data_IF_124143934617
#
_entry.id   IF_124143934617
#
_cell.length_a   1.000
_cell.length_b   1.000
_cell.length_c   1.000
_cell.angle_alpha   90.00
_cell.angle_beta   90.00
_cell.angle_gamma   90.00
#
_symmetry.space_group_name_H-M   'P 1'
#
loop_
_entity.id
_entity.type
_entity.pdbx_description
1 polymer ?
#
# COMPACT_ATOMS: atom_id res chain seq x y z
N UNK A 1 40.16 -50.05 -69.20
CA UNK A 1 38.66 -50.51 -69.18
C UNK A 1 37.81 -49.29 -68.83
N UNK A 2 36.56 -49.38 -69.45
CA UNK A 2 35.46 -48.37 -70.21
C UNK A 2 35.13 -47.66 -68.62
N UNK A 3 34.00 -46.25 -68.52
CA UNK A 3 33.47 -45.89 -69.14
C UNK A 3 33.06 -44.91 -69.41
N UNK A 4 32.46 -44.21 -70.16
CA UNK A 4 31.79 -42.52 -69.88
C UNK A 4 30.42 -43.02 -70.82
N UNK A 5 29.54 -42.45 -70.30
CA UNK A 5 28.65 -41.70 -70.49
C UNK A 5 27.89 -40.74 -69.94
N UNK A 6 27.93 -39.38 -70.12
CA UNK A 6 26.93 -38.29 -70.55
C UNK A 6 25.65 -37.56 -69.83
N UNK A 7 25.08 -36.81 -70.02
CA UNK A 7 25.34 -35.52 -69.77
C UNK A 7 24.40 -35.00 -68.96
N UNK A 8 24.67 -33.44 -68.85
CA UNK A 8 23.76 -32.58 -68.25
C UNK A 8 22.58 -31.88 -68.88
N UNK A 9 21.36 -31.23 -68.13
CA UNK A 9 20.86 -30.40 -69.14
C UNK A 9 20.50 -28.85 -68.07
N UNK A 10 20.72 -27.86 -68.17
CA UNK A 10 20.12 -26.42 -67.74
C UNK A 10 18.80 -26.05 -67.96
N UNK A 11 17.97 -25.37 -67.96
CA UNK A 11 18.32 -24.14 -67.01
C UNK A 11 16.80 -23.73 -67.05
N UNK A 12 16.20 -22.64 -66.25
CA UNK A 12 16.54 -21.26 -65.62
C UNK A 12 15.82 -20.71 -64.33
N UNK A 13 15.83 -19.70 -63.81
CA UNK A 13 16.52 -18.52 -63.25
C UNK A 13 16.64 -17.39 -62.18
N UNK A 14 17.30 -17.12 -60.98
CA UNK A 14 17.29 -16.20 -60.49
C UNK A 14 18.01 -14.67 -60.88
N UNK A 15 18.08 -13.55 -61.07
CA UNK A 15 19.03 -12.68 -60.55
C UNK A 15 18.75 -11.76 -59.65
N UNK A 16 19.64 -11.07 -58.56
CA UNK A 16 20.95 -10.96 -58.63
C UNK A 16 21.35 -9.95 -57.37
N UNK A 17 22.03 -10.09 -56.02
CA UNK A 17 22.49 -9.16 -55.35
C UNK A 17 23.85 -8.54 -56.02
N UNK A 18 23.93 -7.22 -54.72
CA UNK A 18 24.96 -6.16 -54.75
C UNK A 18 24.31 -4.91 -54.07
N UNK A 19 25.40 -4.47 -53.19
CA UNK A 19 27.06 -4.65 -52.65
C UNK A 19 27.05 -4.43 -51.28
N UNK A 20 27.93 -4.83 -50.21
CA UNK A 20 28.87 -4.13 -49.18
C UNK A 20 30.26 -4.34 -49.62
N UNK A 21 31.47 -3.09 -49.35
CA UNK A 21 31.96 -3.65 -48.01
C UNK A 21 31.91 -2.12 -47.13
N UNK A 22 33.21 -2.24 -46.36
CA UNK A 22 34.37 -2.53 -45.42
C UNK A 22 34.17 -1.86 -44.65
N UNK A 23 35.02 -2.51 -43.32
CA UNK A 23 35.39 -2.50 -41.85
C UNK A 23 36.79 -1.59 -41.24
N UNK A 24 36.60 -0.96 -39.83
CA UNK A 24 37.75 -0.71 -39.20
C UNK A 24 37.26 -0.93 -38.19
N UNK A 25 38.36 -0.70 -36.62
CA UNK A 25 38.61 -1.50 -35.74
C UNK A 25 38.94 -0.39 -34.50
N UNK A 26 38.76 -0.26 -33.38
CA UNK A 26 38.93 0.43 -32.26
C UNK A 26 40.33 0.86 -31.51
N UNK A 27 40.70 1.89 -31.51
CA UNK A 27 40.69 2.03 -29.64
C UNK A 27 39.95 3.43 -29.16
N UNK A 28 39.80 3.91 -27.74
CA UNK A 28 40.52 4.82 -26.59
C UNK A 28 39.29 5.06 -25.36
N UNK A 29 40.06 4.98 -24.09
CA UNK A 29 39.13 5.40 -22.92
C UNK A 29 39.61 6.75 -23.00
N UNK A 30 39.00 7.53 -22.01
CA UNK A 30 38.65 9.30 -22.03
C UNK A 30 37.46 9.92 -21.48
N UNK A 31 37.01 10.75 -20.60
CA UNK A 31 37.28 10.63 -18.98
C UNK A 31 35.51 10.66 -18.61
N UNK A 32 35.47 9.88 -16.89
CA UNK A 32 34.32 10.25 -16.18
C UNK A 32 34.78 11.36 -15.49
N UNK A 33 34.12 12.48 -15.55
CA UNK A 33 33.81 13.57 -14.78
C UNK A 33 32.77 13.46 -13.56
N UNK A 34 32.94 13.39 -12.48
CA UNK A 34 31.76 13.68 -11.55
C UNK A 34 30.78 14.74 -11.78
N UNK A 35 29.34 14.23 -11.70
CA UNK A 35 28.52 15.24 -11.82
C UNK A 35 28.85 15.90 -10.23
N UNK A 36 28.19 17.16 -10.43
CA UNK A 36 28.68 17.61 -9.20
C UNK A 36 27.43 18.22 -8.73
N UNK A 37 27.55 17.81 -7.20
CA UNK A 37 25.83 18.45 -6.17
C UNK A 37 25.95 19.69 -6.29
N UNK A 38 24.72 20.22 -7.12
CA UNK A 38 24.23 21.70 -6.88
C UNK A 38 24.42 22.65 -7.04
N UNK A 39 24.08 23.50 -7.87
CA UNK A 39 23.95 25.01 -8.24
C UNK A 39 22.54 25.11 -9.06
N UNK A 40 21.58 26.21 -8.88
CA UNK A 40 20.42 26.36 -9.53
C UNK A 40 19.99 26.89 -10.61
N UNK A 41 19.59 26.34 -11.64
CA UNK A 41 19.51 26.63 -12.87
C UNK A 41 17.87 26.51 -13.59
N UNK A 42 17.15 27.42 -13.83
CA UNK A 42 15.74 27.38 -14.44
C UNK A 42 14.32 26.32 -14.10
N UNK A 43 13.28 26.68 -14.11
CA UNK A 43 12.13 26.02 -13.17
C UNK A 43 10.94 25.01 -14.19
N UNK A 44 11.55 24.80 -15.33
CA UNK A 44 10.83 24.32 -16.43
C UNK A 44 11.31 23.10 -17.31
N UNK A 45 12.34 22.78 -16.63
CA UNK A 45 12.47 21.55 -17.41
C UNK A 45 12.63 20.54 -16.76
N UNK A 46 12.39 20.65 -15.23
CA UNK A 46 12.21 19.35 -14.19
C UNK A 46 10.45 18.72 -13.90
N UNK A 47 9.62 19.42 -15.17
CA UNK A 47 8.35 18.62 -14.71
C UNK A 47 8.39 17.54 -15.39
N UNK A 48 8.53 16.93 -16.41
CA UNK A 48 9.08 15.54 -16.91
C UNK A 48 9.55 14.59 -16.21
N UNK A 49 10.49 14.52 -15.98
CA UNK A 49 11.34 13.50 -15.65
C UNK A 49 10.89 13.26 -14.17
N UNK A 50 9.68 13.71 -13.48
CA UNK A 50 9.80 13.30 -11.59
C UNK A 50 8.39 12.54 -12.16
N UNK A 51 7.87 11.32 -12.96
CA UNK A 51 6.95 10.59 -12.99
C UNK A 51 6.88 8.90 -13.00
N UNK A 52 8.65 8.73 -13.62
CA UNK A 52 8.35 7.34 -13.23
C UNK A 52 8.30 6.59 -11.56
N UNK A 53 8.73 7.11 -11.07
CA UNK A 53 8.30 6.53 -9.26
C UNK A 53 6.88 5.86 -8.97
N UNK A 54 5.85 6.76 -9.80
CA UNK A 54 4.38 6.54 -9.36
C UNK A 54 3.64 6.31 -10.08
N UNK A 55 3.92 5.73 -11.12
CA UNK A 55 3.36 5.46 -12.48
C UNK A 55 2.36 4.61 -12.67
N UNK A 56 2.81 3.14 -12.07
CA UNK A 56 2.46 2.04 -11.63
C UNK A 56 1.08 2.11 -11.05
N UNK A 57 0.98 3.04 -9.88
CA UNK A 57 -0.66 3.55 -9.20
C UNK A 57 -1.76 3.58 -10.31
N UNK A 58 -0.87 4.60 -10.91
CA UNK A 58 -1.92 5.67 -11.68
C UNK A 58 -2.39 5.48 -13.55
N UNK A 59 -1.93 3.68 -13.39
CA UNK A 59 -2.57 3.03 -14.56
C UNK A 59 -3.76 2.51 -14.75
N UNK A 60 -4.15 2.21 -13.46
CA UNK A 60 -5.33 1.10 -13.26
C UNK A 60 -6.63 2.24 -13.14
N UNK A 61 -6.74 3.26 -13.30
CA UNK A 61 -7.51 4.42 -13.84
C UNK A 61 -8.48 4.20 -14.88
N UNK A 62 -7.74 3.57 -15.83
CA UNK A 62 -7.66 4.36 -17.77
C UNK A 62 -8.56 3.11 -18.22
N UNK A 63 -8.88 2.38 -17.73
CA UNK A 63 -9.85 1.02 -18.86
C UNK A 63 -11.57 1.36 -17.99
N UNK A 64 -11.71 1.37 -17.03
CA UNK A 64 -12.86 1.24 -16.37
C UNK A 64 -13.79 1.52 -16.85
N UNK A 65 -14.33 1.64 -18.29
CA UNK A 65 -15.04 2.45 -19.14
C UNK A 65 -16.14 1.30 -19.05
N UNK A 66 -17.10 0.50 -17.78
CA UNK A 66 -18.20 -0.47 -17.88
C UNK A 66 -19.32 0.10 -17.46
N UNK A 67 -20.34 0.76 -17.60
CA UNK A 67 -21.51 1.12 -16.81
C UNK A 67 -21.62 1.40 -15.69
N UNK A 68 -20.49 1.73 -14.70
CA UNK A 68 -20.95 2.15 -13.28
C UNK A 68 -20.98 3.51 -13.37
N UNK A 69 -22.03 4.08 -13.84
CA UNK A 69 -22.72 5.63 -13.44
C UNK A 69 -23.72 5.53 -12.86
N UNK A 70 -24.27 4.55 -12.04
CA UNK A 70 -25.28 4.86 -11.21
C UNK A 70 -25.29 3.66 -9.94
N UNK A 71 -25.34 4.78 -8.85
CA UNK A 71 -25.75 4.32 -7.48
C UNK A 71 -27.17 3.26 -7.49
N UNK A 72 -26.41 1.70 -7.21
CA UNK A 72 -27.53 0.64 -7.32
C UNK A 72 -28.71 1.04 -7.09
N UNK A 73 -29.80 0.40 -7.77
CA UNK A 73 -31.15 0.55 -7.60
C UNK A 73 -31.40 -0.13 -5.57
N UNK A 74 -32.11 0.61 -4.77
CA UNK A 74 -32.37 -0.15 -3.52
C UNK A 74 -31.25 0.23 -2.57
N UNK A 75 -29.72 0.93 -3.22
CA UNK A 75 -28.71 0.86 -2.79
C UNK A 75 -28.70 1.58 -1.30
N UNK A 76 -29.47 2.84 -0.77
CA UNK A 76 -29.67 3.50 0.31
C UNK A 76 -30.58 2.51 1.05
N UNK A 77 -31.36 1.56 0.44
CA UNK A 77 -32.19 0.56 1.69
C UNK A 77 -31.74 -0.42 1.55
N UNK A 78 -30.68 -0.77 1.02
CA UNK A 78 -29.73 -1.89 1.70
C UNK A 78 -28.67 -1.91 2.56
N UNK A 79 -28.29 -0.06 2.51
CA UNK A 79 -27.65 0.35 3.66
C UNK A 79 -28.04 0.47 5.16
N UNK A 80 -29.28 1.31 4.76
CA UNK A 80 -29.88 1.75 6.07
C UNK A 80 -30.32 0.44 6.46
N UNK A 81 -30.85 -0.77 5.90
CA UNK A 81 -30.89 -2.19 6.23
C UNK A 81 -29.91 -2.38 7.18
N UNK A 82 -28.97 -2.50 6.84
CA UNK A 82 -27.87 -3.26 7.14
C UNK A 82 -26.98 -2.44 8.25
N UNK A 83 -27.40 -1.29 8.40
CA UNK A 83 -26.72 -0.51 9.48
C UNK A 83 -27.74 -0.86 10.43
N UNK A 84 -29.06 -0.37 10.39
CA UNK A 84 -29.87 -0.76 11.25
C UNK A 84 -29.99 -2.73 12.05
N UNK A 85 -29.65 -3.12 10.93
CA UNK A 85 -29.87 -4.69 11.59
C UNK A 85 -28.02 -4.62 12.87
N UNK A 86 -26.74 -4.29 12.08
CA UNK A 86 -26.08 -4.07 12.51
C UNK A 86 -25.91 -3.29 14.41
N UNK A 87 -26.80 -1.71 13.88
CA UNK A 87 -27.16 -0.90 14.89
C UNK A 87 -27.76 -2.07 16.29
N UNK A 88 -28.92 -2.85 15.91
CA UNK A 88 -29.49 -3.69 16.43
C UNK A 88 -28.54 -4.51 17.11
N UNK A 89 -27.92 -5.79 16.48
CA UNK A 89 -26.75 -6.24 17.08
C UNK A 89 -25.93 -5.65 18.03
N UNK A 90 -25.38 -4.28 17.71
CA UNK A 90 -24.42 -3.90 19.04
C UNK A 90 -25.28 -3.40 19.92
N UNK A 91 -26.72 -3.08 19.80
CA UNK A 91 -27.41 -2.36 21.21
C UNK A 91 -27.75 -3.80 22.27
N UNK A 92 -28.37 -4.90 21.51
CA UNK A 92 -28.17 -6.43 22.02
C UNK A 92 -26.95 -6.60 22.93
N UNK A 93 -25.97 -6.45 22.10
CA UNK A 93 -24.58 -7.01 22.41
C UNK A 93 -24.46 -5.94 23.96
N UNK A 94 -24.21 -4.95 23.64
CA UNK A 94 -23.93 -3.97 24.86
C UNK A 94 -25.14 -3.64 26.35
N UNK A 95 -25.77 -4.36 25.49
CA UNK A 95 -26.96 -4.09 26.44
C UNK A 95 -27.12 -5.80 27.40
N UNK A 96 -26.59 -6.63 26.57
CA UNK A 96 -25.78 -7.99 27.83
C UNK A 96 -25.11 -7.74 28.39
N UNK A 97 -23.83 -6.50 28.14
CA UNK A 97 -22.43 -6.66 28.97
C UNK A 97 -22.69 -6.68 30.10
N UNK A 98 -22.11 -7.58 30.89
CA UNK A 98 -21.68 -7.30 32.49
C UNK A 98 -20.81 -6.01 32.73
N UNK A 99 -20.88 -5.53 34.16
CA UNK A 99 -19.72 -4.82 34.56
C UNK A 99 -18.66 -4.63 34.37
N UNK A 100 -17.84 -5.30 34.37
CA UNK A 100 -16.44 -5.46 34.34
C UNK A 100 -16.34 -5.84 32.75
N UNK A 101 -17.41 -5.91 31.89
CA UNK A 101 -17.25 -5.78 30.70
C UNK A 101 -16.72 -4.78 29.97
N UNK A 102 -18.10 -3.73 30.51
CA UNK A 102 -18.36 -2.28 30.72
C UNK A 102 -17.01 -1.59 30.79
N UNK A 103 -16.51 -1.84 31.78
CA UNK A 103 -15.21 -1.50 32.36
C UNK A 103 -13.69 -1.62 30.76
N UNK A 104 -13.67 -3.09 30.46
CA UNK A 104 -12.91 -3.28 29.66
C UNK A 104 -13.07 -2.63 28.24
N UNK A 105 -14.50 -2.36 28.03
CA UNK A 105 -14.89 -1.36 26.85
C UNK A 105 -14.65 -0.18 27.06
N UNK A 106 -14.55 0.51 28.14
CA UNK A 106 -14.09 1.78 28.47
C UNK A 106 -12.31 1.85 28.01
N UNK A 107 -11.42 1.35 28.75
CA UNK A 107 -10.47 1.17 28.41
C UNK A 107 -9.84 0.75 27.34
N UNK A 108 -10.86 -0.08 26.41
CA UNK A 108 -10.49 -0.35 24.79
C UNK A 108 -10.88 1.21 24.41
N UNK A 109 -12.04 1.56 24.48
CA UNK A 109 -12.50 3.01 24.20
C UNK A 109 -11.58 4.02 23.56
N UNK A 110 -11.11 3.86 25.23
CA UNK A 110 -10.08 5.27 25.44
C UNK A 110 -8.61 4.78 24.68
N UNK A 111 -8.20 4.01 24.48
CA UNK A 111 -7.17 3.27 23.88
C UNK A 111 -6.89 3.43 22.27
N UNK A 112 -8.19 3.26 21.97
CA UNK A 112 -8.63 2.83 20.59
C UNK A 112 -8.95 4.14 19.47
N UNK A 113 -9.99 4.42 20.42
CA UNK A 113 -10.60 5.80 19.59
C UNK A 113 -9.93 7.04 19.40
N UNK A 114 -9.26 7.23 19.86
CA UNK A 114 -7.92 8.60 19.70
C UNK A 114 -7.37 8.08 18.11
N UNK A 115 -6.68 6.40 18.22
CA UNK A 115 -6.19 5.90 17.02
C UNK A 115 -6.98 6.68 16.01
N UNK A 116 -8.45 5.46 15.88
CA UNK A 116 -9.21 5.86 15.29
C UNK A 116 -9.80 6.95 14.67
N UNK A 117 -9.88 8.01 15.09
CA UNK A 117 -9.95 9.26 15.14
C UNK A 117 -9.08 9.76 14.15
N UNK A 118 -7.52 9.55 14.50
CA UNK A 118 -6.38 10.11 13.59
C UNK A 118 -6.13 9.70 12.41
N UNK A 119 -7.13 7.98 11.94
CA UNK A 119 -6.88 7.67 10.84
C UNK A 119 -7.89 8.00 10.04
N UNK A 120 -9.26 8.57 10.90
CA UNK A 120 -10.26 9.09 10.11
C UNK A 120 -9.89 10.86 9.36
N UNK A 121 -9.11 11.79 10.29
CA UNK A 121 -8.86 12.78 10.02
C UNK A 121 -8.00 12.98 8.62
N UNK A 122 -6.67 11.56 8.67
CA UNK A 122 -6.07 11.75 7.98
C UNK A 122 -6.36 11.15 6.54
N UNK A 123 -7.37 9.99 6.69
CA UNK A 123 -8.23 9.55 5.25
C UNK A 123 -8.66 10.70 4.82
N UNK A 124 -9.72 11.50 5.21
CA UNK A 124 -10.56 12.74 5.35
C UNK A 124 -9.57 13.75 4.21
N UNK A 125 -8.31 14.32 5.00
CA UNK A 125 -7.35 15.08 4.30
C UNK A 125 -6.57 14.30 3.02
N UNK A 126 -6.32 13.18 3.28
CA UNK A 126 -5.87 12.57 1.81
C UNK A 126 -7.19 12.76 0.84
N UNK A 127 -8.33 12.15 0.88
CA UNK A 127 -9.41 12.29 0.47
C UNK A 127 -10.02 13.42 -0.69
N UNK A 128 -9.53 14.49 0.02
CA UNK A 128 -9.93 15.67 -0.51
C UNK A 128 -8.67 16.83 -1.08
N UNK A 129 -7.71 15.68 -0.97
CA UNK A 129 -6.26 16.40 -1.50
C UNK A 129 -5.50 17.65 -1.02
N UNK A 130 -5.63 17.39 0.22
CA UNK A 130 -5.64 18.91 1.12
C UNK A 130 -3.78 18.66 1.57
N UNK A 131 -3.52 17.27 2.00
CA UNK A 131 -2.18 16.64 1.88
C UNK A 131 -2.01 15.46 1.13
N UNK A 132 -1.11 15.03 0.72
CA UNK A 132 -0.38 13.53 -0.06
C UNK A 132 -0.40 12.86 1.38
N UNK A 133 -0.60 11.64 1.08
CA UNK A 133 -0.29 10.33 1.97
C UNK A 133 0.97 10.20 2.67
N UNK A 134 2.11 10.94 1.90
CA UNK A 134 3.65 11.28 2.39
C UNK A 134 3.28 12.06 2.84
N UNK A 135 2.65 13.27 3.04
CA UNK A 135 2.69 14.46 4.41
C UNK A 135 1.42 13.97 5.24
N UNK A 136 0.86 13.46 5.12
CA UNK A 136 -0.16 13.39 6.17
C UNK A 136 0.80 11.73 7.29
N UNK A 137 1.73 10.94 6.77
CA UNK A 137 1.92 9.98 7.59
C UNK A 137 3.41 10.76 7.81
N UNK A 138 4.19 11.74 7.45
CA UNK A 138 5.12 12.70 7.94
C UNK A 138 4.64 13.15 9.37
N UNK A 139 3.67 13.89 8.92
CA UNK A 139 2.72 14.87 10.55
C UNK A 139 2.25 13.55 11.51
N UNK A 140 1.79 12.84 11.16
CA UNK A 140 1.98 11.49 12.31
C UNK A 140 3.15 10.89 12.92
N UNK A 141 4.50 10.96 11.75
CA UNK A 141 5.52 10.69 12.62
C UNK A 141 6.06 11.28 13.17
N UNK A 142 6.30 12.62 12.83
CA UNK A 142 6.52 14.10 14.02
C UNK A 142 5.54 14.02 14.97
N UNK A 143 3.88 13.21 15.21
CA UNK A 143 3.20 13.64 16.25
C UNK A 143 3.76 12.15 17.56
N UNK A 144 3.77 11.55 16.90
CA UNK A 144 4.57 9.86 17.97
C UNK A 144 5.85 10.20 18.43
N UNK A 145 6.74 11.34 17.22
CA UNK A 145 8.35 11.57 18.30
C UNK A 145 8.12 12.46 18.97
N UNK A 146 6.98 13.00 18.74
CA UNK A 146 6.84 14.44 19.78
C UNK A 146 6.68 14.12 21.01
N UNK A 147 5.38 12.77 21.40
CA UNK A 147 4.90 12.41 22.44
C UNK A 147 5.95 11.63 23.37
N UNK A 148 6.38 10.89 22.27
CA UNK A 148 7.74 10.16 22.71
C UNK A 148 9.21 11.04 23.51
N UNK A 149 9.35 12.30 22.90
CA UNK A 149 10.38 13.15 23.27
C UNK A 149 9.38 13.61 24.85
N UNK A 150 8.17 14.01 24.68
CA UNK A 150 7.94 14.82 25.75
C UNK A 150 7.40 13.72 26.86
N UNK A 151 7.12 12.56 26.74
CA UNK A 151 6.99 11.51 27.79
C UNK A 151 8.26 11.11 28.89
N UNK A 152 9.80 11.51 27.80
CA UNK A 152 10.76 11.34 29.18
C UNK A 152 11.37 12.75 29.43
N UNK A 153 11.03 13.97 28.74
CA UNK A 153 11.78 15.44 28.56
C UNK A 153 10.88 16.43 29.04
N UNK A 154 9.46 15.90 29.65
CA UNK A 154 8.36 17.22 29.52
C UNK A 154 8.71 18.65 29.20
N UNK A 155 9.46 19.07 30.36
CA UNK A 155 9.70 20.62 30.87
C UNK A 155 10.77 21.36 29.25
N UNK A 156 11.41 20.27 28.83
CA UNK A 156 12.34 20.69 27.52
C UNK A 156 11.34 20.69 26.53
N UNK A 157 10.15 19.91 26.08
CA UNK A 157 9.56 19.86 25.19
C UNK A 157 8.72 21.27 25.31
N UNK A 158 7.77 21.58 26.39
CA UNK A 158 7.10 22.75 26.61
C UNK A 158 7.78 23.99 26.79
N UNK A 159 8.85 24.39 26.53
CA UNK A 159 9.49 25.28 26.58
C UNK A 159 9.85 25.39 25.12
N UNK A 160 10.84 24.88 24.05
CA UNK A 160 11.08 24.49 22.89
C UNK A 160 9.25 24.80 22.09
N UNK A 161 8.23 24.02 22.65
CA UNK A 161 7.00 23.90 21.74
C UNK A 161 6.74 25.64 22.17
N UNK A 162 6.78 26.39 22.74
CA UNK A 162 6.19 27.49 22.76
C UNK A 162 7.20 28.67 22.47
N UNK A 163 8.16 28.55 21.77
CA UNK A 163 8.99 29.11 20.77
C UNK A 163 8.96 28.81 19.54
N UNK A 164 8.74 27.70 19.28
CA UNK A 164 8.05 26.79 17.89
C UNK A 164 6.71 27.76 17.41
N UNK A 165 5.61 27.55 18.71
CA UNK A 165 4.28 28.35 17.92
C UNK A 165 4.67 29.75 17.79
N UNK A 166 5.45 30.85 18.59
CA UNK A 166 6.08 31.98 18.60
C UNK A 166 6.30 31.93 17.31
N UNK A 167 7.06 31.30 17.03
CA UNK A 167 8.18 31.49 14.88
C UNK A 167 7.12 30.74 14.47
N UNK A 168 6.21 30.11 14.51
CA UNK A 168 5.62 30.17 13.33
C UNK A 168 4.40 30.91 13.20
N UNK A 169 3.63 31.01 13.95
CA UNK A 169 3.13 32.85 14.12
C UNK A 169 3.46 33.90 13.50
N UNK A 170 4.70 33.90 13.62
CA UNK A 170 6.09 35.29 13.53
C UNK A 170 5.86 35.06 11.62
N UNK A 171 6.27 33.91 11.13
CA UNK A 171 6.37 33.15 10.05
C UNK A 171 5.08 33.48 9.24
N UNK A 172 3.80 32.77 9.50
CA UNK A 172 2.60 32.80 8.95
C UNK A 172 2.51 34.34 8.52
N UNK A 173 2.38 34.84 10.01
CA UNK A 173 2.28 36.58 9.80
C UNK A 173 3.18 36.98 8.99
N UNK A 174 4.03 36.95 8.30
CA UNK A 174 5.40 37.65 7.99
C UNK A 174 5.00 37.33 6.04
N UNK A 175 4.39 36.18 5.81
CA UNK A 175 3.67 35.66 4.13
C UNK A 175 3.04 36.26 4.39
N UNK A 176 1.37 36.86 5.09
CA UNK A 176 0.61 37.32 5.21
C UNK A 176 -1.08 36.41 5.18
N UNK A 177 -0.68 35.04 5.80
CA UNK A 177 -1.75 34.07 5.32
C UNK A 177 -2.88 34.26 5.93
N UNK A 178 -3.86 33.84 6.02
CA UNK A 178 -4.92 33.63 6.53
C UNK A 178 -4.56 32.87 8.40
N UNK A 179 -5.78 33.45 8.84
CA UNK A 179 -5.73 33.03 10.38
C UNK A 179 -5.72 31.22 10.60
N UNK A 180 -6.39 30.39 9.79
CA UNK A 180 -6.53 29.39 9.70
C UNK A 180 -4.73 28.55 9.46
N UNK A 181 -4.16 29.22 8.45
CA UNK A 181 -2.97 28.30 7.90
C UNK A 181 -2.25 29.20 9.06
N UNK A 182 -2.06 30.48 9.85
CA UNK A 182 -1.74 30.62 10.77
C UNK A 182 -1.58 29.59 11.99
N UNK A 183 -2.70 29.11 11.96
CA UNK A 183 -2.74 28.33 13.27
C UNK A 183 -1.99 27.11 12.96
N UNK A 184 -1.89 26.55 11.48
CA UNK A 184 -1.36 25.16 11.28
C UNK A 184 -0.07 25.45 11.24
N UNK A 185 1.08 26.87 10.63
CA UNK A 185 2.22 27.20 10.81
C UNK A 185 2.47 27.27 12.55
N UNK A 186 1.58 28.25 13.65
CA UNK A 186 1.93 27.33 14.89
C UNK A 186 2.09 26.32 15.21
N UNK A 187 0.79 25.51 14.90
CA UNK A 187 0.99 24.15 15.57
C UNK A 187 1.84 23.09 15.16
N UNK A 188 2.68 22.95 13.57
CA UNK A 188 3.84 22.43 13.05
C UNK A 188 4.75 23.08 13.75
N UNK A 189 4.62 24.27 13.73
CA UNK A 189 6.11 24.87 14.77
C UNK A 189 6.59 24.59 15.78
N UNK A 190 5.45 24.59 16.67
CA UNK A 190 5.71 24.16 18.00
C UNK A 190 5.67 22.61 18.25
N UNK A 191 4.98 21.70 17.40
CA UNK A 191 5.51 20.21 17.48
C UNK A 191 6.86 19.92 16.94
N UNK A 192 7.57 20.82 16.00
CA UNK A 192 8.60 20.63 15.08
C UNK A 192 9.68 20.90 16.14
N UNK A 193 9.56 22.04 16.44
CA UNK A 193 10.78 22.71 17.49
C UNK A 193 11.04 22.17 19.25
N UNK A 194 9.27 21.17 19.58
CA UNK A 194 9.40 20.84 20.78
C UNK A 194 9.89 18.97 20.30
N UNK A 195 9.78 18.93 19.66
CA UNK A 195 10.08 17.19 18.92
C UNK A 195 12.08 17.20 18.60
N UNK A 196 12.56 18.04 18.15
CA UNK A 196 13.98 17.95 17.28
C UNK A 196 14.85 18.87 18.23
N UNK A 197 14.44 20.14 19.17
CA UNK A 197 15.67 20.44 19.38
C UNK A 197 15.95 20.01 21.00
N UNK A 198 15.18 19.12 21.49
CA UNK A 198 15.10 18.55 22.84
C UNK A 198 15.50 17.09 22.25
N UNK A 199 14.97 16.37 21.08
CA UNK A 199 15.29 15.44 20.40
C UNK A 199 16.86 14.89 20.13
N UNK A 200 17.22 16.24 19.78
CA UNK A 200 19.15 16.33 19.26
C UNK A 200 19.62 16.55 20.39
N UNK A 201 19.49 17.43 20.95
CA UNK A 201 19.66 17.88 22.15
C UNK A 201 20.36 16.44 23.00
N UNK A 202 19.09 15.72 23.64
CA UNK A 202 19.22 14.55 24.31
C UNK A 202 19.84 12.88 23.90
N UNK A 203 19.90 12.91 22.54
CA UNK A 203 20.55 12.49 21.39
C UNK A 203 21.93 12.37 21.39
N UNK A 204 22.27 13.31 22.05
CA UNK A 204 23.77 13.84 21.90
C UNK A 204 24.66 13.55 23.27
N UNK A 205 23.69 13.93 24.07
CA UNK A 205 24.58 13.82 25.58
C UNK A 205 23.73 12.58 26.28
N UNK A 206 23.11 11.71 25.76
CA UNK A 206 22.32 10.25 26.37
C UNK A 206 22.81 9.53 25.33
N UNK A 207 24.51 8.92 25.97
CA UNK A 207 24.93 7.77 25.36
C UNK A 207 23.51 6.00 25.05
N UNK A 208 23.12 5.99 26.25
CA UNK A 208 21.87 4.87 26.23
C UNK A 208 21.00 5.22 25.22
N UNK A 209 20.55 6.31 24.85
CA UNK A 209 19.78 6.76 23.87
C UNK A 209 20.12 6.41 22.30
N UNK A 210 21.49 7.04 22.48
CA UNK A 210 22.25 6.82 20.92
C UNK A 210 22.20 5.26 20.83
N UNK A 211 22.37 4.58 21.73
CA UNK A 211 22.19 3.36 21.93
C UNK A 211 21.04 2.60 20.85
N UNK A 212 20.20 2.77 22.15
CA UNK A 212 19.09 2.18 21.54
C UNK A 212 18.54 2.53 20.20
N UNK A 213 18.34 3.91 20.02
CA UNK A 213 18.43 4.65 18.42
C UNK A 213 18.44 3.69 17.58
N UNK A 214 19.96 3.76 17.44
CA UNK A 214 20.57 2.84 16.37
C UNK A 214 20.74 1.77 16.40
N UNK A 215 20.30 0.99 17.44
CA UNK A 215 19.81 -0.58 17.35
C UNK A 215 17.90 -0.46 16.80
N UNK A 216 17.14 0.10 16.81
CA UNK A 216 16.06 0.19 16.77
C UNK A 216 15.83 0.55 14.83
N UNK A 217 16.70 1.92 14.59
CA UNK A 217 17.22 1.59 13.66
C UNK A 217 17.51 0.58 12.07
N UNK A 218 18.91 0.04 13.03
CA UNK A 218 19.18 -1.07 12.10
C UNK A 218 18.00 -2.13 12.26
N UNK A 219 18.05 -2.57 13.14
CA UNK A 219 16.44 -3.41 13.09
C UNK A 219 15.36 -2.75 12.26
N UNK A 220 15.21 -2.21 12.17
CA UNK A 220 14.04 -1.22 11.03
C UNK A 220 14.44 -1.60 9.87
N UNK A 221 15.85 -0.85 9.44
CA UNK A 221 16.17 -1.10 8.28
C UNK A 221 17.00 -2.22 7.79
N UNK A 222 17.26 -3.61 8.53
CA UNK A 222 17.13 -4.81 7.98
C UNK A 222 15.74 -5.43 7.65
N UNK A 223 14.76 -5.43 8.07
CA UNK A 223 13.10 -5.85 7.89
C UNK A 223 13.06 -4.85 6.88
N UNK A 224 13.42 -3.91 6.72
CA UNK A 224 12.99 -2.73 5.34
C UNK A 224 13.37 -3.62 4.17
N UNK A 225 15.26 -3.59 4.42
CA UNK A 225 15.72 -3.81 3.79
C UNK A 225 15.59 -5.17 2.40
N UNK A 226 15.12 -6.32 4.04
CA UNK A 226 14.27 -7.85 3.17
C UNK A 226 13.40 -7.22 2.18
N UNK A 227 12.58 -6.34 2.52
CA UNK A 227 10.94 -6.17 1.77
C UNK A 227 11.19 -5.60 0.68
N UNK A 228 12.41 -4.64 0.51
CA UNK A 228 12.90 -3.72 -0.32
C UNK A 228 13.49 -5.03 -1.33
N UNK A 229 13.88 -5.70 -1.15
CA UNK A 229 14.86 -6.97 -1.86
C UNK A 229 13.75 -8.10 -2.36
N UNK A 230 13.01 -8.17 -1.73
CA UNK A 230 11.83 -9.16 -2.68
C UNK A 230 10.88 -8.34 -3.73
N UNK A 231 10.96 -7.14 -3.29
CA UNK A 231 10.20 -6.01 -4.15
C UNK A 231 11.14 -6.55 -5.70
N UNK A 232 12.57 -6.14 -5.76
CA UNK A 232 13.58 -6.48 -6.71
C UNK A 232 13.23 -7.56 -7.36
N UNK A 233 13.26 -8.82 -6.23
CA UNK A 233 13.25 -10.05 -7.16
C UNK A 233 12.05 -10.50 -7.48
N UNK A 234 10.29 -9.79 -6.83
CA UNK A 234 9.24 -10.07 -7.43
C UNK A 234 9.42 -9.03 -9.28
N UNK A 235 9.73 -7.92 -9.10
CA UNK A 235 9.40 -7.01 -10.70
C UNK A 235 10.29 -7.98 -11.36
N UNK A 236 11.14 -8.15 -11.50
CA UNK A 236 12.67 -8.98 -12.22
C UNK A 236 11.69 -10.62 -12.62
N UNK A 237 11.34 -10.87 -11.52
CA UNK A 237 10.24 -12.57 -11.78
C UNK A 237 9.03 -12.21 -12.95
N UNK A 238 8.33 -11.02 -12.79
CA UNK A 238 6.88 -10.63 -12.81
C UNK A 238 7.77 -10.22 -15.06
N UNK A 239 8.66 -9.29 -14.91
CA UNK A 239 9.04 -8.47 -16.12
C UNK A 239 9.50 -10.21 -16.76
N UNK A 240 10.36 -11.56 -16.22
CA UNK A 240 10.70 -12.29 -17.17
C UNK A 240 9.27 -13.47 -17.31
N UNK A 241 8.78 -13.45 -16.60
CA UNK A 241 7.47 -14.19 -16.65
C UNK A 241 6.87 -13.57 -17.97
N UNK A 242 6.75 -11.96 -17.98
CA UNK A 242 5.40 -11.48 -18.76
C UNK A 242 6.26 -11.94 -20.39
N UNK A 243 7.86 -11.41 -20.29
CA UNK A 243 8.66 -11.83 -21.76
C UNK A 243 8.53 -12.68 -22.39
N UNK A 244 8.53 -14.28 -21.19
CA UNK A 244 8.68 -15.85 -22.07
C UNK A 244 6.79 -15.92 -22.14
N UNK A 245 5.92 -15.11 -22.26
CA UNK A 245 4.49 -15.25 -22.14
C UNK A 245 3.92 -15.95 -21.11
N UNK A 246 4.30 -16.43 -20.03
CA UNK A 246 3.86 -16.89 -18.78
C UNK A 246 2.39 -16.55 -19.05
N UNK A 247 1.92 -15.36 -18.72
CA UNK A 247 0.76 -14.69 -18.87
C UNK A 247 -0.75 -15.03 -19.46
N UNK A 248 -0.16 -15.63 -21.14
CA UNK A 248 -0.96 -15.84 -21.80
C UNK A 248 -1.30 -17.29 -21.55
N UNK A 249 -0.18 -17.94 -20.68
CA UNK A 249 0.00 -19.65 -20.80
C UNK A 249 -1.15 -19.82 -19.46
N UNK A 250 -1.22 -18.67 -18.11
CA UNK A 250 -2.15 -18.94 -17.23
C UNK A 250 -3.12 -18.19 -17.92
N UNK A 251 -3.35 -17.61 -18.86
CA UNK A 251 -4.86 -17.32 -19.14
C UNK A 251 -5.41 -18.17 -20.24
N UNK A 252 -5.04 -18.97 -21.08
CA UNK A 252 -5.54 -20.13 -21.62
C UNK A 252 -5.61 -21.15 -20.63
N UNK A 253 -5.07 -21.20 -19.56
CA UNK A 253 -5.51 -22.12 -18.08
C UNK A 253 -6.50 -22.13 -17.99
N UNK A 254 -6.92 -20.97 -17.21
CA UNK A 254 -7.60 -20.23 -16.10
C UNK A 254 -9.28 -20.20 -17.37
N UNK A 255 -8.61 -19.68 -18.91
CA UNK A 255 -9.97 -19.99 -20.24
C UNK A 255 -10.41 -21.13 -19.99
N UNK A 256 -9.24 -22.24 -20.27
CA UNK A 256 -9.84 -23.45 -20.16
C UNK A 256 -10.72 -24.54 -19.39
N UNK A 257 -10.93 -23.63 -17.78
CA UNK A 257 -11.73 -24.01 -17.10
C UNK A 257 -13.36 -24.08 -17.13
N UNK A 258 -13.45 -22.55 -18.34
CA UNK A 258 -14.32 -22.62 -18.10
C UNK A 258 -15.39 -21.68 -17.35
N UNK A 259 -14.67 -21.39 -16.16
CA UNK A 259 -15.22 -20.58 -15.16
C UNK A 259 -16.45 -19.20 -15.60
N UNK A 260 -17.60 -19.42 -14.59
CA UNK A 260 -18.24 -18.16 -14.40
C UNK A 260 -17.69 -17.28 -13.85
N UNK A 261 -17.87 -15.72 -13.67
CA UNK A 261 -17.59 -14.55 -13.08
C UNK A 261 -17.09 -15.04 -11.73
N UNK A 262 -18.51 -15.35 -11.40
CA UNK A 262 -18.78 -15.84 -9.94
C UNK A 262 -17.42 -17.00 -9.73
N UNK A 263 -17.26 -18.21 -10.81
CA UNK A 263 -16.78 -19.08 -9.61
C UNK A 263 -14.96 -18.43 -10.37
N UNK A 264 -14.57 -17.48 -11.00
CA UNK A 264 -13.71 -17.07 -11.41
C UNK A 264 -13.42 -16.17 -10.22
N UNK A 265 -14.03 -15.41 -9.62
CA UNK A 265 -13.77 -14.25 -8.32
C UNK A 265 -13.63 -14.75 -7.13
N UNK A 266 -14.81 -15.94 -6.93
CA UNK A 266 -14.15 -16.80 -5.71
C UNK A 266 -12.95 -17.73 -5.85
N UNK A 267 -12.50 -18.56 -7.05
CA UNK A 267 -11.26 -19.44 -7.18
C UNK A 267 -10.01 -18.02 -7.21
N UNK A 268 -9.98 -17.18 -7.44
CA UNK A 268 -8.81 -16.22 -7.38
C UNK A 268 -8.62 -15.16 -5.99
N UNK A 269 -9.97 -15.25 -4.77
CA UNK A 269 -9.62 -14.80 -3.79
C UNK A 269 -9.63 -16.11 -2.95
N UNK A 270 -9.75 -17.05 -3.36
CA UNK A 270 -9.47 -18.57 -2.67
C UNK A 270 -7.99 -18.79 -2.88
N UNK A 271 -7.39 -18.45 -3.70
CA UNK A 271 -6.03 -18.99 -4.03
C UNK A 271 -5.14 -17.69 -3.37
N UNK A 272 -5.33 -16.89 -3.40
CA UNK A 272 -5.26 -15.45 -2.44
C UNK A 272 -5.10 -15.90 -1.09
N UNK A 273 -6.19 -16.13 -0.57
CA UNK A 273 -6.16 -16.49 0.33
C UNK A 273 -5.48 -17.69 1.23
N UNK A 274 -5.14 -18.51 0.39
CA UNK A 274 -4.54 -19.98 0.91
C UNK A 274 -2.67 -18.98 0.52
N UNK A 275 -2.11 -18.72 -0.16
CA UNK A 275 -1.05 -17.57 -0.51
C UNK A 275 -0.82 -17.01 0.54
N UNK A 276 -1.47 -16.44 1.07
CA UNK A 276 -1.37 -15.54 2.53
C UNK A 276 -0.82 -15.91 4.07
N UNK A 277 -0.77 -17.78 4.01
CA UNK A 277 -0.40 -18.29 4.55
C UNK A 277 1.54 -17.95 4.59
N UNK A 278 1.99 -18.93 3.52
CA UNK A 278 3.28 -19.07 3.19
C UNK A 278 3.74 -17.18 2.68
N UNK A 279 3.46 -16.56 2.28
CA UNK A 279 3.64 -15.30 1.57
C UNK A 279 3.18 -13.61 2.36
N UNK A 280 4.22 -13.30 2.37
CA UNK A 280 3.59 -11.60 2.98
C UNK A 280 2.61 -10.94 2.01
N UNK A 281 2.08 -9.96 2.24
CA UNK A 281 0.79 -9.40 1.38
C UNK A 281 1.46 -8.46 0.39
N UNK A 282 2.48 -8.31 0.53
CA UNK A 282 3.63 -7.09 -0.33
C UNK A 282 3.79 -8.21 -1.52
N UNK A 283 4.34 -9.86 -1.66
CA UNK A 283 4.58 -10.68 -2.58
C UNK A 283 3.00 -10.78 -3.32
N UNK A 284 2.24 -11.02 -2.72
CA UNK A 284 1.06 -11.70 -3.12
C UNK A 284 0.47 -10.33 -4.40
N UNK A 285 0.36 -9.02 -3.72
CA UNK A 285 0.21 -7.93 -4.56
C UNK A 285 1.33 -8.16 -5.67
N UNK A 286 2.41 -8.07 -5.55
CA UNK A 286 3.11 -7.79 -6.84
C UNK A 286 3.72 -8.71 -7.79
N UNK A 287 3.66 -10.07 -7.25
CA UNK A 287 3.32 -11.13 -8.01
C UNK A 287 2.39 -11.34 -8.40
N UNK A 288 1.05 -11.83 -8.12
CA UNK A 288 -0.09 -12.55 -8.32
C UNK A 288 -0.77 -11.59 -8.36
N UNK A 289 -1.16 -10.51 -8.15
CA UNK A 289 -2.54 -9.37 -8.54
C UNK A 289 -2.19 -9.40 -10.41
N UNK A 290 -0.74 -8.86 -10.61
CA UNK A 290 -0.69 -8.53 -12.25
C UNK A 290 -0.97 -9.99 -12.89
N UNK A 291 -1.25 -10.90 -12.43
CA UNK A 291 -1.70 -12.36 -13.30
C UNK A 291 -3.01 -11.81 -13.11
N UNK A 292 -3.91 -11.88 -12.56
CA UNK A 292 -5.23 -11.69 -12.35
C UNK A 292 -6.11 -10.54 -12.79
N UNK A 293 -4.87 -9.53 -13.02
CA UNK A 293 -5.67 -8.48 -13.47
C UNK A 293 -6.30 -8.18 -14.95
N UNK A 294 -5.26 -9.09 -16.05
CA UNK A 294 -5.62 -9.24 -17.05
C UNK A 294 -6.75 -9.85 -17.77
N UNK A 295 -7.29 -10.90 -16.94
CA UNK A 295 -8.49 -11.63 -16.90
C UNK A 295 -9.76 -11.06 -16.21
N UNK A 296 -9.27 -10.00 -15.48
CA UNK A 296 -10.81 -9.34 -14.99
C UNK A 296 -11.84 -8.95 -15.88
N UNK A 297 -11.24 -8.50 -17.22
CA UNK A 297 -12.04 -8.20 -18.43
C UNK A 297 -13.04 -8.98 -18.87
N UNK A 298 -12.05 -10.49 -19.00
CA UNK A 298 -12.41 -11.43 -19.94
C UNK A 298 -13.85 -11.61 -18.76
N UNK A 299 -13.84 -11.83 -17.27
CA UNK A 299 -14.81 -12.12 -16.56
C UNK A 299 -16.27 -11.01 -16.00
N UNK A 300 -15.71 -9.89 -16.88
CA UNK A 300 -16.71 -8.55 -16.63
C UNK A 300 -16.53 -7.88 -15.02
N UNK A 301 -15.15 -8.37 -14.18
CA UNK A 301 -14.88 -8.20 -12.94
C UNK A 301 -14.57 -6.68 -12.95
N UNK A 302 -14.72 -5.88 -12.41
CA UNK A 302 -14.40 -4.26 -11.84
C UNK A 302 -13.18 -4.97 -11.05
N UNK A 303 -12.29 -4.19 -11.68
CA UNK A 303 -10.56 -4.11 -10.85
C UNK A 303 -10.69 -3.40 -9.35
N UNK A 304 -11.78 -2.38 -9.06
CA UNK A 304 -11.87 -1.67 -8.16
C UNK A 304 -12.17 -2.57 -6.69
N UNK A 305 -13.11 -2.73 -6.99
CA UNK A 305 -14.28 -4.50 -6.45
C UNK A 305 -13.19 -5.06 -6.77
N UNK A 306 -12.29 -5.60 -7.73
CA UNK A 306 -11.62 -6.67 -7.15
C UNK A 306 -10.42 -6.81 -6.46
N UNK A 307 -9.84 -5.56 -6.19
CA UNK A 307 -8.57 -4.70 -5.56
C UNK A 307 -8.78 -4.63 -3.90
N UNK A 308 -10.01 -4.43 -4.08
CA UNK A 308 -11.22 -4.29 -2.79
C UNK A 308 -10.99 -5.33 -1.77
N UNK A 309 -11.66 -6.56 -3.01
CA UNK A 309 -11.54 -7.56 -1.79
C UNK A 309 -10.39 -8.08 -2.05
N UNK A 310 -9.40 -8.06 -2.66
CA UNK A 310 -7.83 -8.73 -1.82
C UNK A 310 -7.17 -8.21 -0.98
N UNK A 311 -7.67 -6.56 -0.79
CA UNK A 311 -7.15 -6.18 0.08
C UNK A 311 -7.70 -6.66 1.61
N UNK A 312 -8.96 -7.07 1.90
CA UNK A 312 -9.78 -7.41 3.16
C UNK A 312 -9.58 -8.94 3.22
N UNK A 313 -9.80 -9.39 1.69
CA UNK A 313 -8.89 -10.82 2.06
C UNK A 313 -7.51 -11.29 2.33
N UNK A 314 -6.90 -10.47 2.19
CA UNK A 314 -5.17 -10.47 2.85
C UNK A 314 -5.20 -9.84 4.59
N UNK A 315 -6.15 -9.45 4.63
CA UNK A 315 -6.41 -8.70 6.35
C UNK A 315 -6.68 -10.05 6.86
N UNK A 316 -7.72 -11.17 6.35
CA UNK A 316 -8.41 -12.21 6.91
C UNK A 316 -7.17 -13.32 6.83
N UNK A 317 -6.21 -13.54 5.73
CA UNK A 317 -5.21 -14.33 5.83
C UNK A 317 -4.19 -14.25 6.86
N UNK A 318 -3.81 -12.98 7.05
CA UNK A 318 -2.78 -12.35 8.07
C UNK A 318 -3.40 -12.59 9.67
N UNK A 319 -4.37 -12.69 9.59
CA UNK A 319 -5.07 -12.98 11.17
C UNK A 319 -5.87 -14.92 10.63
N UNK A 320 -5.86 -15.48 10.11
CA UNK A 320 -6.21 -16.86 10.03
C UNK A 320 -4.91 -18.07 10.81
N UNK A 321 -5.09 -18.95 11.56
CA UNK A 321 -4.24 -19.99 11.96
C UNK A 321 -4.19 -20.90 10.61
N UNK A 322 -2.70 -21.40 9.99
CA UNK A 322 -1.79 -21.81 11.17
C UNK A 322 -0.49 -20.74 11.89
N UNK A 323 -1.08 -19.65 10.33
CA UNK A 323 0.09 -18.46 10.34
C UNK A 323 0.05 -17.03 10.45
N UNK A 324 -1.06 -16.76 11.55
CA UNK A 324 -1.59 -15.17 12.06
C UNK A 324 -0.39 -14.88 12.46
N UNK A 325 0.76 -14.19 11.75
CA UNK A 325 1.76 -13.34 12.58
C UNK A 325 1.52 -12.28 13.16
N UNK A 326 0.26 -11.95 12.95
CA UNK A 326 -0.29 -10.64 14.16
C UNK A 326 -0.38 -11.22 15.68
N UNK A 327 -0.67 -12.42 15.46
CA UNK A 327 -0.96 -13.22 16.65
C UNK A 327 0.49 -13.94 17.35
N UNK A 328 1.20 -14.19 16.78
CA UNK A 328 2.70 -14.19 17.27
C UNK A 328 3.26 -12.79 17.86
N UNK A 329 3.21 -11.56 17.06
CA UNK A 329 3.62 -10.54 17.51
C UNK A 329 2.98 -9.85 18.76
N UNK A 330 1.49 -10.26 18.97
CA UNK A 330 0.79 -10.25 19.51
C UNK A 330 1.65 -10.85 21.13
N UNK A 331 1.95 -12.00 21.14
CA UNK A 331 2.23 -13.17 22.11
C UNK A 331 3.99 -12.56 22.68
N UNK A 332 4.71 -12.44 21.60
CA UNK A 332 5.47 -11.55 22.16
C UNK A 332 5.96 -10.42 23.28
N UNK A 333 4.79 -10.31 23.26
CA UNK A 333 4.37 -8.88 24.30
C UNK A 333 3.42 -9.30 25.21
N UNK A 334 2.75 -10.04 25.27
CA UNK A 334 1.73 -10.55 26.13
C UNK A 334 2.25 -10.85 27.10
N UNK A 335 1.67 -11.50 28.63
CA UNK A 335 2.06 -11.85 29.67
C UNK A 335 2.47 -13.44 29.79
N UNK A 336 3.11 -14.03 30.27
CA UNK A 336 3.43 -15.43 30.30
C UNK A 336 1.91 -16.59 30.72
N UNK A 337 0.41 -16.01 31.44
CA UNK A 337 -0.34 -16.71 31.20
C UNK A 337 -1.05 -16.39 29.97
N UNK A 338 -0.68 -15.48 29.07
CA UNK A 338 -1.77 -15.42 27.60
C UNK A 338 -1.26 -16.98 27.50
N UNK A 339 -2.02 -17.24 26.39
CA UNK A 339 -1.42 -18.77 25.43
C UNK A 339 -2.03 -18.12 24.24
N UNK A 340 -1.30 -18.75 23.00
CA UNK A 340 -1.74 -18.26 21.80
C UNK A 340 -2.85 -18.71 21.06
N UNK A 341 -3.62 -19.48 21.95
CA UNK A 341 -4.90 -19.97 21.83
C UNK A 341 -6.19 -19.50 21.96
N UNK A 342 -5.43 -18.93 23.28
CA UNK A 342 -6.64 -17.68 24.05
C UNK A 342 -6.65 -16.63 22.72
N UNK A 343 -5.15 -15.76 22.22
CA UNK A 343 -5.20 -14.85 21.14
C UNK A 343 -5.81 -15.14 19.91
N UNK A 344 -5.86 -16.24 19.32
CA UNK A 344 -6.34 -16.92 18.12
C UNK A 344 -8.20 -17.15 18.35
N UNK A 345 -8.44 -17.64 19.62
CA UNK A 345 -9.90 -17.54 19.86
C UNK A 345 -10.51 -16.02 20.01
N UNK A 346 -9.47 -15.24 20.56
CA UNK A 346 -10.39 -13.67 20.22
C UNK A 346 -10.30 -13.17 19.54
N UNK A 347 -9.19 -13.50 18.07
CA UNK A 347 -8.94 -12.74 16.39
C UNK A 347 -10.53 -13.86 16.26
N UNK A 348 -11.08 -14.70 16.09
CA UNK A 348 -12.16 -15.38 15.55
C UNK A 348 -12.77 -14.76 14.80
N UNK A 349 -13.63 -13.90 16.35
CA UNK A 349 -14.75 -13.39 15.84
C UNK A 349 -14.85 -12.18 14.71
N UNK A 350 -13.47 -11.48 14.86
CA UNK A 350 -13.03 -10.44 13.85
C UNK A 350 -13.11 -11.03 12.49
N UNK A 351 -12.79 -12.19 12.08
CA UNK A 351 -12.16 -13.26 11.29
C UNK A 351 -13.83 -12.73 10.70
N UNK A 352 -14.88 -13.67 11.49
CA UNK A 352 -16.11 -13.96 10.96
C UNK A 352 -16.92 -12.91 10.16
N UNK A 353 -16.36 -11.41 11.09
CA UNK A 353 -16.72 -10.28 10.65
C UNK A 353 -16.19 -9.92 9.39
N UNK A 354 -15.05 -10.24 8.92
CA UNK A 354 -14.03 -9.93 7.55
C UNK A 354 -14.82 -10.84 6.61
N UNK A 355 -15.39 -12.23 6.89
CA UNK A 355 -15.78 -13.40 5.81
C UNK A 355 -17.21 -12.94 5.68
N UNK A 356 -17.70 -11.92 6.34
CA UNK A 356 -18.97 -11.54 5.94
C UNK A 356 -18.91 -10.16 5.45
N UNK A 357 -17.76 -9.65 5.49
CA UNK A 357 -17.96 -8.15 4.37
C UNK A 357 -17.79 -8.73 3.58
N UNK A 358 -17.12 -9.63 3.14
CA UNK A 358 -16.41 -10.30 2.02
C UNK A 358 -17.76 -10.75 1.04
N UNK A 359 -18.63 -11.23 1.43
CA UNK A 359 -19.51 -11.89 1.17
C UNK A 359 -21.05 -10.82 1.00
N UNK A 360 -20.57 -9.88 1.37
CA UNK A 360 -21.30 -8.28 1.16
C UNK A 360 -20.33 -7.86 -0.02
N UNK A 361 -19.63 -7.23 0.17
CA UNK A 361 -19.06 -6.90 -1.34
C UNK A 361 -19.30 -7.87 -2.61
N UNK A 362 -19.15 -9.14 -1.93
CA UNK A 362 -19.49 -10.40 -3.07
C UNK A 362 -21.47 -10.10 -3.59
N UNK A 363 -22.28 -9.96 -2.88
CA UNK A 363 -23.42 -10.11 -3.15
C UNK A 363 -23.88 -8.35 -3.64
N UNK A 364 -23.36 -7.51 -3.12
CA UNK A 364 -23.94 -6.22 -3.56
C UNK A 364 -22.57 -5.14 -3.81
N UNK A 365 -21.59 -5.60 -4.87
CA UNK A 365 -20.31 -4.62 -5.39
C UNK A 365 -20.79 -2.52 -5.33
N UNK A 366 -21.87 -2.78 -5.32
CA UNK A 366 -21.75 -1.05 -5.33
C UNK A 366 -21.77 -0.58 -3.73
N UNK A 367 -22.11 -1.37 -2.83
CA UNK A 367 -21.09 -1.21 -1.42
C UNK A 367 -19.44 -0.81 -1.27
N UNK A 368 -18.88 -1.28 -2.43
CA UNK A 368 -17.30 -0.93 -2.43
C UNK A 368 -17.40 0.23 -3.48
N UNK A 369 -18.25 0.17 -4.50
CA UNK A 369 -17.83 0.76 -5.61
C UNK A 369 -18.64 2.64 -5.59
N UNK A 370 -19.28 2.40 -4.63
CA UNK A 370 -19.91 3.57 -4.34
C UNK A 370 -19.20 5.23 -3.81
N UNK A 371 -18.47 4.83 -3.05
CA UNK A 371 -17.21 5.83 -2.77
C UNK A 371 -16.58 6.28 -3.78
N UNK A 372 -16.09 5.35 -4.57
CA UNK A 372 -14.97 6.21 -5.51
C UNK A 372 -15.97 6.61 -6.67
N UNK A 373 -17.04 5.99 -7.14
CA UNK A 373 -17.92 6.79 -8.17
C UNK A 373 -18.51 7.85 -7.37
N UNK A 374 -18.95 8.67 -6.47
CA UNK A 374 -19.04 9.54 -6.10
C UNK A 374 -18.32 10.44 -5.80
N UNK A 375 -16.84 10.44 -5.84
CA UNK A 375 -16.02 11.20 -5.39
C UNK A 375 -15.30 11.51 -7.29
N UNK A 376 -15.07 10.62 -8.11
CA UNK A 376 -14.28 10.50 -8.97
C UNK A 376 -15.14 9.81 -10.41
N UNK A 377 -15.70 9.37 -10.49
CA UNK A 377 -17.20 9.55 -11.30
C UNK A 377 -17.71 10.44 -11.90
N UNK A 378 -17.59 10.29 -13.42
CA UNK A 378 -17.62 11.66 -14.20
C UNK A 378 -18.18 10.78 -15.34
#
# INVERSE_FOLDING_TARGET
MEAKPAPLAATPSAPAPSATPKAAAPPATTDEQPQEVGMAGDPTADAETKREGGQEVTSFAQEATSGAGRIPAHFYQWFWGSAIVCGLLLLYYFWRMDGEQLEILKELIVSVVPLGVLTVIVLVVILFGICTATESAAIGALGALYLAVMAKYPKAVWWWSLLGVVVGVALGWYEGEDVASLIVAASIGGTFTGTVIPGLWYLRTSPELRANLKQATFLTAKTTAMVCWLFVGSALFSAVFALHGGQSLIERWVLSMNLSPVGFQFTAQLIIFLLGWPLEWTEIIVIFCPIFIPLLSHFNVDPILFGTMVAVNLQAAFLSPPVAMSAFYLKGVSPKHVTLNQIFAGMMPYMIIVCICLVFMYIWPGMTLWLPEFLYGK
#
